data_IF_338446435488
#
_entry.id   IF_338446435488
#
_cell.length_a   1.000
_cell.length_b   1.000
_cell.length_c   1.000
_cell.angle_alpha   90.00
_cell.angle_beta   90.00
_cell.angle_gamma   90.00
#
_symmetry.space_group_name_H-M   'P 1'
#
loop_
_entity.id
_entity.type
_entity.pdbx_description
1 polymer ?
#
# COMPACT_ATOMS: atom_id res chain seq x y z
N UNK A 1 -4.03 -11.12 15.43
CA UNK A 1 -3.18 -11.30 14.62
C UNK A 1 -2.52 -10.51 13.37
N UNK A 2 -3.41 -10.29 12.42
CA UNK A 2 -3.14 -9.08 11.39
C UNK A 2 -2.08 -8.01 12.19
N UNK A 3 -2.18 -7.10 13.14
CA UNK A 3 -1.81 -6.04 13.69
C UNK A 3 -0.12 -6.56 14.05
N UNK A 4 -0.33 -8.19 14.54
CA UNK A 4 1.18 -8.07 14.96
C UNK A 4 1.98 -8.67 13.42
N UNK A 5 1.34 -9.26 12.44
CA UNK A 5 1.98 -9.23 10.43
C UNK A 5 2.47 -7.74 10.70
N UNK A 6 1.48 -6.81 10.82
CA UNK A 6 2.07 -5.16 10.35
C UNK A 6 3.63 -4.67 11.31
N UNK A 7 3.22 -4.81 12.28
CA UNK A 7 4.54 -4.66 13.77
C UNK A 7 5.76 -5.04 13.21
N UNK A 8 5.75 -6.99 12.80
CA UNK A 8 6.55 -7.29 12.36
C UNK A 8 7.21 -7.68 11.01
N UNK A 9 6.50 -7.29 9.96
CA UNK A 9 7.24 -6.15 8.90
C UNK A 9 8.05 -4.69 8.77
N UNK A 10 7.41 -3.84 9.74
CA UNK A 10 7.68 -2.70 9.79
C UNK A 10 9.63 -3.20 10.41
N UNK A 11 9.49 -3.99 11.52
CA UNK A 11 10.75 -4.85 11.94
C UNK A 11 11.91 -5.02 10.95
N UNK A 12 11.01 -6.22 10.01
CA UNK A 12 11.55 -6.32 8.63
C UNK A 12 12.31 -5.85 7.84
N UNK A 13 11.41 -4.41 7.24
CA UNK A 13 12.11 -3.11 6.93
C UNK A 13 13.34 -2.20 7.35
N UNK A 14 12.89 -2.27 8.84
CA UNK A 14 14.51 -1.59 9.68
C UNK A 14 15.48 -2.75 9.26
N UNK A 15 15.27 -4.12 9.24
CA UNK A 15 16.07 -5.19 9.18
C UNK A 15 17.05 -4.98 7.83
N UNK A 16 16.30 -4.85 6.89
CA UNK A 16 16.73 -3.99 5.34
C UNK A 16 17.96 -2.96 5.62
N UNK A 17 17.44 -2.20 5.99
CA UNK A 17 18.40 -0.96 6.34
C UNK A 17 19.95 -1.13 6.48
N UNK A 18 20.20 -2.21 8.15
CA UNK A 18 20.83 -2.50 8.74
C UNK A 18 21.61 -4.35 8.38
N UNK A 19 20.73 -4.46 7.55
CA UNK A 19 21.35 -6.45 7.17
C UNK A 19 22.84 -5.70 6.89
N UNK A 20 23.56 -7.33 7.13
CA UNK A 20 24.98 -7.71 7.42
C UNK A 20 25.73 -6.59 8.04
N UNK A 21 25.38 -5.16 8.72
CA UNK A 21 26.21 -5.10 9.67
C UNK A 21 25.95 -5.03 11.31
N UNK A 22 25.04 -5.69 11.55
CA UNK A 22 24.48 -5.65 12.86
C UNK A 22 24.26 -7.58 13.31
N UNK A 23 24.99 -7.72 14.49
CA UNK A 23 24.87 -8.88 15.29
C UNK A 23 23.10 -9.29 15.72
N UNK A 24 23.49 -10.93 15.54
CA UNK A 24 21.80 -11.61 15.91
C UNK A 24 21.23 -10.98 17.31
N UNK A 25 21.83 -10.37 18.37
CA UNK A 25 21.40 -10.30 19.37
C UNK A 25 21.30 -8.22 19.00
N UNK A 26 21.78 -7.60 18.39
CA UNK A 26 21.30 -6.53 18.41
C UNK A 26 20.59 -6.05 17.32
N UNK A 27 20.16 -7.26 16.66
CA UNK A 27 18.72 -7.20 15.73
C UNK A 27 17.30 -7.76 16.97
N UNK A 28 17.62 -8.46 17.93
CA UNK A 28 17.10 -8.93 18.91
C UNK A 28 16.69 -7.46 19.76
N UNK A 29 17.38 -6.92 19.95
CA UNK A 29 17.27 -5.56 20.86
C UNK A 29 16.00 -4.56 19.78
N UNK A 30 16.85 -4.42 18.84
CA UNK A 30 16.28 -3.89 17.69
C UNK A 30 14.42 -4.06 17.68
N UNK A 31 14.26 -5.03 17.86
CA UNK A 31 13.16 -5.97 17.32
C UNK A 31 12.17 -5.61 18.49
N UNK A 32 12.74 -5.63 19.58
CA UNK A 32 12.10 -5.53 20.61
C UNK A 32 11.78 -4.08 21.20
N UNK A 33 12.21 -3.22 21.37
CA UNK A 33 12.32 -1.69 21.04
C UNK A 33 11.33 -1.13 19.76
N UNK A 34 11.01 -1.61 18.82
CA UNK A 34 10.75 -1.20 17.72
C UNK A 34 9.16 -1.87 17.61
N UNK A 35 9.09 -2.73 18.33
CA UNK A 35 7.27 -3.28 18.50
C UNK A 35 7.05 -2.15 19.88
N UNK A 36 7.71 -2.47 20.61
CA UNK A 36 7.50 -0.88 21.49
C UNK A 36 7.05 0.54 20.89
N UNK A 37 7.64 0.75 20.58
CA UNK A 37 7.58 1.94 19.80
C UNK A 37 5.98 1.74 18.31
N UNK A 38 6.18 0.99 18.11
CA UNK A 38 4.92 0.52 16.91
C UNK A 38 3.70 0.79 17.65
N UNK A 39 3.44 -0.07 18.60
CA UNK A 39 2.18 -0.58 19.92
C UNK A 39 2.33 1.19 20.52
N UNK A 40 3.07 1.75 21.06
CA UNK A 40 3.15 3.39 21.71
C UNK A 40 2.43 4.40 20.37
N UNK A 41 3.07 3.95 19.11
CA UNK A 41 2.67 5.17 17.96
C UNK A 41 1.19 4.19 17.62
N UNK A 42 0.84 3.86 17.45
CA UNK A 42 -0.72 3.01 16.94
C UNK A 42 -1.41 3.37 17.96
N UNK A 43 -1.42 3.47 19.16
CA UNK A 43 -1.50 3.89 20.80
C UNK A 43 -2.31 5.40 19.86
N UNK A 44 -0.97 6.36 19.88
CA UNK A 44 -1.26 7.40 19.97
C UNK A 44 -2.01 8.03 18.71
N UNK A 45 -1.69 7.54 18.01
CA UNK A 45 -2.42 8.02 16.95
C UNK A 45 -4.20 7.17 17.00
N UNK A 46 -4.33 5.79 16.89
CA UNK A 46 -5.67 5.73 17.01
C UNK A 46 -6.32 6.14 18.39
N UNK A 47 -5.73 6.51 19.50
CA UNK A 47 -6.56 6.62 20.72
C UNK A 47 -6.97 7.89 20.61
N UNK A 48 -6.02 9.00 20.56
CA UNK A 48 -5.62 10.47 20.76
C UNK A 48 -6.00 10.96 19.50
N UNK A 49 -5.79 11.07 18.34
CA UNK A 49 -5.56 12.07 16.98
C UNK A 49 -7.27 11.51 16.48
N UNK A 50 -8.50 10.50 16.88
CA UNK A 50 -9.32 9.67 16.16
C UNK A 50 -8.92 9.86 14.72
N UNK A 51 -7.75 9.84 14.15
CA UNK A 51 -8.00 9.95 12.53
C UNK A 51 -7.98 9.01 12.32
N UNK A 52 -9.57 7.97 11.71
CA UNK A 52 -9.74 6.62 11.54
C UNK A 52 -8.69 6.31 10.08
N UNK A 53 -8.20 7.40 9.33
CA UNK A 53 -7.30 7.71 7.90
C UNK A 53 -6.09 7.44 8.38
N UNK A 54 -5.26 7.75 9.54
CA UNK A 54 -3.89 8.00 9.61
C UNK A 54 -3.02 6.59 10.15
N UNK A 55 -3.76 5.76 10.69
CA UNK A 55 -3.12 4.42 11.38
C UNK A 55 -2.83 3.72 10.06
N UNK A 56 -3.39 4.19 8.98
CA UNK A 56 -2.85 3.73 7.53
C UNK A 56 -1.69 4.35 7.01
N UNK A 57 -1.43 4.75 7.38
CA UNK A 57 -0.20 6.27 7.04
C UNK A 57 1.54 5.94 8.07
N UNK A 58 1.97 5.11 8.95
CA UNK A 58 2.62 5.14 9.12
C UNK A 58 2.81 3.44 9.76
N UNK A 59 1.70 2.58 9.41
CA UNK A 59 1.94 1.29 9.40
C UNK A 59 2.26 1.06 8.04
N UNK A 60 2.46 2.22 6.77
CA UNK A 60 2.32 1.61 5.29
C UNK A 60 3.96 1.46 4.92
N UNK A 61 4.91 1.62 5.82
CA UNK A 61 6.19 1.45 5.29
C UNK A 61 6.66 -0.16 4.95
N UNK A 62 5.24 -1.24 5.78
CA UNK A 62 5.49 -2.48 5.99
C UNK A 62 4.30 -2.88 4.79
N UNK A 63 4.30 -2.21 3.66
CA UNK A 63 2.88 -3.23 2.73
C UNK A 63 3.32 -2.95 1.31
N UNK A 64 4.60 -4.11 0.71
CA UNK A 64 4.58 -4.25 -0.21
C UNK A 64 3.90 -5.52 -0.96
N UNK A 65 2.63 -6.09 -0.16
CA UNK A 65 1.78 -7.43 -0.82
C UNK A 65 0.41 -6.89 -0.70
N UNK A 66 -0.24 -7.16 -2.09
CA UNK A 66 -1.33 -7.40 -2.41
C UNK A 66 -2.69 -7.93 -0.99
N UNK A 67 -1.98 -9.33 -0.34
CA UNK A 67 -2.50 -9.20 0.76
C UNK A 67 -2.71 -8.31 1.53
N UNK A 68 -1.74 -7.69 1.98
CA UNK A 68 -2.23 -6.72 3.28
C UNK A 68 -2.75 -5.46 3.12
N UNK A 69 -2.55 -4.55 1.81
CA UNK A 69 -3.28 -3.58 1.06
C UNK A 69 -5.00 -3.89 1.71
N UNK A 70 -5.27 -5.04 1.14
CA UNK A 70 -6.75 -5.48 0.95
C UNK A 70 -7.04 -6.38 2.21
N UNK A 71 -6.52 -6.51 3.53
CA UNK A 71 -6.42 -6.92 4.88
C UNK A 71 -6.94 -6.16 5.82
N UNK A 72 -6.68 -4.91 5.28
CA UNK A 72 -6.86 -3.53 6.29
C UNK A 72 -8.29 -3.13 5.99
N UNK A 73 -8.44 -3.43 5.19
CA UNK A 73 -9.56 -2.58 3.90
C UNK A 73 -10.68 -3.23 4.44
N UNK A 74 -12.06 -3.02 4.92
CA UNK A 74 -13.34 -3.13 5.37
C UNK A 74 -13.86 -4.32 4.22
N UNK A 75 -14.31 -5.38 4.83
CA UNK A 75 -14.76 -6.73 4.18
C UNK A 75 -15.77 -6.62 2.99
N UNK A 76 -15.79 -6.67 1.51
CA UNK A 76 -16.88 -6.58 0.44
C UNK A 76 -16.47 -5.65 -0.66
N UNK A 77 -16.92 -4.43 -0.38
CA UNK A 77 -16.11 -3.93 -1.75
C UNK A 77 -14.74 -3.05 -1.81
N UNK A 78 -14.74 -2.35 -0.51
CA UNK A 78 -13.79 -1.81 -0.24
C UNK A 78 -12.28 -2.49 -0.78
N UNK A 79 -12.65 -4.28 0.08
CA UNK A 79 -11.19 -4.99 -0.37
C UNK A 79 -11.17 -5.19 -1.45
N UNK A 80 -12.25 -5.51 -2.09
CA UNK A 80 -11.92 -5.85 -4.00
C UNK A 80 -11.71 -4.63 -4.28
N UNK A 81 -11.45 -3.19 -4.26
CA UNK A 81 -10.86 -1.92 -4.48
C UNK A 81 -9.82 -1.86 -4.28
N UNK A 82 -8.81 -2.35 -2.63
CA UNK A 82 -7.92 -2.26 -2.64
C UNK A 82 -7.13 -3.06 -3.32
N UNK A 83 -7.39 -4.26 -3.95
CA UNK A 83 -7.07 -5.85 -4.40
C UNK A 83 -6.20 -4.75 -5.87
N UNK A 84 -7.98 -4.12 -6.62
CA UNK A 84 -7.42 -4.26 -8.06
C UNK A 84 -6.66 -2.77 -7.55
N UNK A 85 -6.69 -1.70 -7.49
CA UNK A 85 -5.87 -0.50 -7.30
C UNK A 85 -4.32 -0.96 -6.82
N UNK A 86 -4.47 -1.89 -6.19
CA UNK A 86 -2.77 -2.10 -5.53
C UNK A 86 -2.05 -3.23 -6.94
N UNK A 87 -3.22 -3.78 -7.45
CA UNK A 87 -2.56 -4.36 -8.79
C UNK A 87 -2.10 -3.67 -10.42
N UNK A 88 -3.48 -2.51 -10.44
CA UNK A 88 -3.18 -2.15 -11.43
C UNK A 88 -1.33 -0.80 -11.25
N UNK A 89 -1.13 -0.42 -9.98
CA UNK A 89 -0.07 0.65 -9.66
C UNK A 89 1.13 -0.67 -9.71
N UNK A 90 0.74 -2.07 -8.95
CA UNK A 90 2.39 -2.75 -9.07
C UNK A 90 2.31 -3.10 -10.65
N UNK A 91 1.34 -3.54 -11.31
CA UNK A 91 1.60 -3.74 -13.05
C UNK A 91 2.64 -2.74 -13.57
N UNK A 92 1.75 -1.34 -13.33
CA UNK A 92 2.66 -0.07 -14.09
C UNK A 92 3.97 0.06 -13.28
N UNK A 93 4.40 0.38 -11.89
CA UNK A 93 5.33 0.11 -11.62
C UNK A 93 6.61 -0.85 -12.15
N UNK A 94 6.20 -2.22 -12.01
CA UNK A 94 7.04 -3.43 -13.27
C UNK A 94 7.29 -2.64 -14.24
N UNK A 95 6.47 -2.16 -15.03
CA UNK A 95 6.55 -1.98 -16.22
C UNK A 95 8.06 -0.49 -16.45
N UNK A 96 7.64 0.35 -15.89
CA UNK A 96 8.50 1.66 -15.43
C UNK A 96 9.79 1.29 -14.66
N UNK A 97 10.01 0.30 -13.98
CA UNK A 97 11.23 0.26 -13.26
C UNK A 97 12.02 -0.71 -14.25
N UNK A 98 11.59 -1.47 -14.93
CA UNK A 98 12.14 -2.60 -15.65
C UNK A 98 12.76 -1.35 -17.13
N UNK A 99 11.50 -0.77 -17.76
CA UNK A 99 12.25 0.46 -18.81
C UNK A 99 13.20 1.17 -17.93
N UNK A 100 12.84 1.63 -17.33
CA UNK A 100 13.75 2.61 -16.57
C UNK A 100 15.64 2.22 -16.08
N UNK A 101 15.41 0.61 -15.36
CA UNK A 101 16.42 0.20 -15.49
C UNK A 101 17.38 -0.46 -16.38
N UNK A 102 16.77 -0.90 -17.33
CA UNK A 102 17.42 -0.75 -18.64
C UNK A 102 18.01 0.51 -19.25
N UNK A 103 17.26 1.79 -19.07
CA UNK A 103 17.87 3.11 -20.06
C UNK A 103 18.82 3.64 -18.44
N UNK A 104 18.64 3.40 -17.53
CA UNK A 104 19.57 4.96 -16.32
C UNK A 104 21.23 3.31 -16.40
N UNK A 105 20.88 2.27 -17.49
CA UNK A 105 22.06 1.14 -17.02
C UNK A 105 22.58 0.98 -18.43
N UNK A 106 23.96 1.25 -18.54
CA UNK A 106 25.27 0.67 -19.44
C UNK A 106 24.70 -0.49 -20.41
N UNK A 107 24.31 -0.14 -21.85
CA UNK A 107 24.08 -1.13 -23.06
C UNK A 107 23.16 -1.68 -22.73
N UNK A 108 21.88 -0.80 -22.01
CA UNK A 108 20.55 -1.64 -22.08
C UNK A 108 20.15 -2.89 -20.87
N UNK A 109 21.28 -3.28 -20.21
CA UNK A 109 21.13 -3.99 -19.08
C UNK A 109 20.19 -3.84 -17.83
N UNK A 110 19.56 -4.68 -17.12
CA UNK A 110 18.49 -4.53 -16.09
C UNK A 110 19.74 -4.49 -15.51
N UNK A 111 19.85 -4.17 -13.91
CA UNK A 111 19.91 -4.18 -12.52
C UNK A 111 19.19 -4.62 -12.10
N UNK A 112 19.50 -6.22 -11.23
CA UNK A 112 18.67 -7.04 -10.49
C UNK A 112 18.09 -6.44 -9.24
N UNK A 113 19.15 -5.31 -8.31
CA UNK A 113 18.48 -4.11 -7.83
C UNK A 113 16.97 -3.80 -7.98
N UNK A 114 17.14 -3.15 -8.88
CA UNK A 114 16.10 -2.74 -9.47
C UNK A 114 14.77 -3.36 -9.43
N UNK A 115 15.14 -4.38 -10.06
CA UNK A 115 14.35 -5.67 -10.52
C UNK A 115 13.20 -6.32 -9.26
N UNK A 116 14.65 -6.40 -8.03
CA UNK A 116 13.71 -7.09 -7.17
C UNK A 116 13.09 -5.93 -6.10
N UNK A 117 13.97 -4.96 -5.80
CA UNK A 117 13.36 -3.80 -5.14
C UNK A 117 12.12 -2.85 -5.53
N UNK A 118 12.47 -2.16 -6.83
CA UNK A 118 12.14 -1.13 -7.58
C UNK A 118 10.66 -1.36 -7.59
N UNK A 119 10.42 -2.55 -7.86
CA UNK A 119 8.73 -3.07 -8.75
C UNK A 119 8.04 -2.90 -7.79
N UNK A 120 8.07 -3.01 -6.55
CA UNK A 120 7.04 -3.17 -5.40
C UNK A 120 6.93 -1.74 -4.86
N UNK A 121 7.50 -0.97 -5.25
CA UNK A 121 7.65 0.50 -4.67
C UNK A 121 5.75 1.13 -5.16
N UNK A 122 5.16 0.63 -5.99
CA UNK A 122 3.54 0.68 -6.78
C UNK A 122 2.82 0.30 -5.52
N UNK A 123 3.37 -0.62 -5.00
CA UNK A 123 2.30 -1.71 -3.81
C UNK A 123 2.54 -0.69 -2.31
N UNK A 124 3.33 -0.10 -2.22
CA UNK A 124 3.94 0.64 -1.19
C UNK A 124 3.41 2.02 -0.90
N UNK A 125 3.23 2.70 -2.39
CA UNK A 125 2.68 3.60 -2.34
C UNK A 125 1.08 3.83 -2.42
N UNK A 126 0.42 3.30 -2.89
CA UNK A 126 -1.10 2.91 -2.96
C UNK A 126 -2.11 2.57 -1.43
N UNK A 127 -1.08 1.93 -0.72
CA UNK A 127 -1.24 1.29 0.41
C UNK A 127 -2.21 2.37 1.29
N UNK A 128 -1.93 3.75 1.79
CA UNK A 128 -2.82 4.64 2.02
C UNK A 128 -4.14 4.78 1.65
N UNK A 129 -4.46 4.59 0.16
CA UNK A 129 -5.61 5.02 -1.05
C UNK A 129 -5.70 3.94 -1.43
N UNK A 130 -5.69 2.53 -1.22
CA UNK A 130 -5.72 1.02 -1.85
C UNK A 130 -7.63 0.93 -2.03
N UNK A 131 -8.45 1.18 -0.81
CA UNK A 131 -9.43 1.06 -0.77
C UNK A 131 -10.34 2.23 -1.26
N UNK A 132 -9.81 3.20 -1.27
CA UNK A 132 -10.34 4.76 -2.10
C UNK A 132 -11.18 4.08 -3.37
N UNK A 133 -11.91 5.02 -3.58
CA UNK A 133 -12.63 5.27 -4.69
C UNK A 133 -11.97 5.82 -5.96
N UNK A 134 -10.61 5.57 -6.31
CA UNK A 134 -9.75 6.06 -7.24
C UNK A 134 -10.29 5.47 -8.39
N UNK A 135 -10.06 6.20 -9.65
CA UNK A 135 -10.05 6.48 -10.90
C UNK A 135 -9.16 4.84 -11.01
N UNK A 136 -9.33 3.96 -12.27
CA UNK A 136 -8.00 2.68 -12.65
C UNK A 136 -6.57 3.66 -12.75
N UNK A 137 -6.63 4.71 -13.32
CA UNK A 137 -5.92 5.31 -14.69
C UNK A 137 -4.85 6.12 -13.34
N UNK A 138 -5.80 6.75 -12.50
CA UNK A 138 -4.78 7.51 -10.88
C UNK A 138 -3.75 6.10 -9.91
N UNK A 139 -4.46 5.34 -9.91
CA UNK A 139 -3.63 3.94 -9.44
C UNK A 139 -2.04 3.78 -10.28
N UNK A 140 -2.61 3.73 -11.49
CA UNK A 140 -1.63 3.86 -12.48
C UNK A 140 -0.91 4.42 -12.37
N UNK A 141 -1.17 5.65 -12.54
CA UNK A 141 0.06 6.69 -12.25
C UNK A 141 0.73 7.00 -11.21
N UNK A 142 0.15 6.49 -9.95
CA UNK A 142 1.16 6.47 -8.56
C UNK A 142 1.91 5.34 -8.45
N UNK A 143 1.32 4.40 -9.56
CA UNK A 143 2.38 3.33 -9.18
C UNK A 143 3.64 3.46 -10.67
N UNK A 144 3.33 3.72 -11.45
CA UNK A 144 4.28 4.81 -12.26
C UNK A 144 5.47 5.77 -11.68
N UNK A 145 4.77 6.58 -11.26
CA UNK A 145 5.58 7.77 -10.30
C UNK A 145 6.60 7.18 -8.99
N UNK A 146 6.25 5.91 -8.22
CA UNK A 146 6.73 5.64 -7.17
C UNK A 146 7.88 4.39 -7.78
N UNK A 147 7.56 3.91 -9.32
CA UNK A 147 8.93 3.24 -10.14
C UNK A 147 9.89 4.07 -10.61
N UNK A 148 9.64 5.03 -11.23
CA UNK A 148 10.27 6.29 -11.05
C UNK A 148 11.14 6.74 -10.34
N UNK A 149 10.67 7.02 -8.93
CA UNK A 149 10.96 7.50 -7.89
C UNK A 149 12.31 6.15 -7.40
N UNK A 150 12.01 4.97 -7.11
CA UNK A 150 12.41 4.08 -6.67
C UNK A 150 13.67 4.14 -7.37
N UNK A 151 13.43 3.64 -8.76
CA UNK A 151 14.41 3.04 -9.43
C UNK A 151 16.07 4.27 -9.66
N UNK A 152 15.34 5.17 -9.72
CA UNK A 152 16.68 6.91 -9.47
C UNK A 152 16.82 6.69 -8.16
N UNK A 153 16.21 6.63 -7.20
CA UNK A 153 16.78 6.42 -5.73
C UNK A 153 18.13 5.70 -5.51
N UNK A 154 17.33 3.97 -6.29
CA UNK A 154 18.98 3.13 -6.08
C UNK A 154 19.85 3.99 -6.92
N UNK A 155 19.88 3.93 -8.24
CA UNK A 155 20.79 4.62 -8.86
C UNK A 155 21.88 5.41 -8.65
N UNK A 156 20.91 7.00 -7.72
CA UNK A 156 21.64 8.03 -7.74
C UNK A 156 21.42 8.67 -6.08
N UNK A 157 20.29 8.17 -5.64
CA UNK A 157 20.53 8.90 -4.34
C UNK A 157 21.30 7.95 -3.60
N UNK A 158 20.98 6.42 -3.53
CA UNK A 158 21.69 5.51 -2.79
C UNK A 158 23.77 6.25 -2.34
N UNK A 159 23.85 6.15 -3.76
CA UNK A 159 25.29 6.54 -4.00
C UNK A 159 25.98 7.63 -3.03
N UNK A 160 24.74 8.60 -3.34
CA UNK A 160 24.98 9.81 -2.77
C UNK A 160 25.13 10.02 -1.24
N UNK A 161 23.65 9.13 -1.07
CA UNK A 161 23.90 9.15 0.61
C UNK A 161 24.85 8.74 1.36
N UNK A 162 25.03 7.51 0.62
CA UNK A 162 26.70 6.38 1.41
C UNK A 162 27.92 7.33 1.30
N UNK A 163 27.91 8.42 0.12
CA UNK A 163 29.41 9.11 -0.09
C UNK A 163 29.01 10.31 0.61
N UNK A 164 28.06 11.00 0.67
CA UNK A 164 28.19 12.44 1.42
C UNK A 164 27.88 12.70 2.60
N UNK A 165 26.28 11.62 2.98
CA UNK A 165 25.81 11.59 4.33
C UNK A 165 26.56 10.74 5.40
N UNK A 166 27.29 9.21 4.52
CA UNK A 166 27.63 8.49 5.49
C UNK A 166 26.35 7.22 5.64
N UNK A 167 25.68 7.45 5.33
CA UNK A 167 23.89 6.42 5.31
C UNK A 167 24.47 5.25 4.71
N UNK A 168 24.27 4.09 5.30
CA UNK A 168 24.42 3.33 4.36
C UNK A 168 22.88 2.24 4.99
N UNK A 169 21.89 2.70 3.52
CA UNK A 169 21.14 1.68 3.48
C UNK A 169 21.52 0.25 2.78
N UNK A 170 21.46 -1.21 3.45
CA UNK A 170 22.03 -1.98 2.84
C UNK A 170 20.82 -2.62 1.66
N UNK A 171 19.91 -2.73 1.77
CA UNK A 171 18.59 -2.75 0.87
C UNK A 171 18.14 -2.19 0.15
N UNK A 172 18.50 -0.42 0.36
CA UNK A 172 17.68 1.05 -0.39
C UNK A 172 16.27 0.66 0.68
N UNK A 173 15.87 0.12 1.68
CA UNK A 173 15.00 0.69 1.97
C UNK A 173 14.24 2.03 2.41
N UNK A 174 15.03 3.36 1.99
CA UNK A 174 14.67 4.73 1.83
C UNK A 174 14.02 4.66 0.20
N UNK A 175 14.87 4.09 -0.56
CA UNK A 175 14.37 4.21 -1.77
C UNK A 175 12.88 3.19 -1.79
N UNK A 176 12.53 2.65 -1.37
CA UNK A 176 11.46 1.19 -2.26
C UNK A 176 10.31 1.98 -0.47
N UNK A 177 10.70 1.91 0.39
CA UNK A 177 9.44 2.32 1.57
C UNK A 177 9.36 3.85 1.59
N UNK A 178 10.36 4.28 2.63
CA UNK A 178 10.71 5.83 2.57
C UNK A 178 9.92 7.01 1.80
N UNK A 179 10.54 6.95 0.24
CA UNK A 179 10.21 7.93 -0.27
C UNK A 179 8.83 7.61 -1.01
N UNK A 180 8.48 6.58 -1.50
CA UNK A 180 7.08 6.45 -1.98
C UNK A 180 6.17 6.05 -0.83
N UNK A 181 6.55 6.01 0.18
CA UNK A 181 5.53 6.20 1.40
C UNK A 181 5.17 7.91 1.70
N UNK A 182 6.31 8.50 1.37
CA UNK A 182 6.63 10.54 1.65
C UNK A 182 5.40 11.01 1.00
N UNK A 183 5.33 10.64 -0.44
CA UNK A 183 4.88 11.02 -1.19
C UNK A 183 3.22 10.98 -1.21
N UNK A 184 2.69 10.11 -0.44
CA UNK A 184 1.03 9.72 -0.23
C UNK A 184 0.64 10.67 0.39
N UNK A 185 1.51 11.47 1.67
CA UNK A 185 1.42 11.91 2.53
C UNK A 185 1.76 13.77 2.19
N UNK A 186 1.47 13.92 1.11
CA UNK A 186 1.93 15.30 0.15
C UNK A 186 0.38 15.84 0.33
N UNK A 187 -0.13 16.64 0.82
CA UNK A 187 -1.47 17.41 0.89
C UNK A 187 -2.08 17.34 -0.39
N UNK A 188 -1.49 17.28 -1.74
CA UNK A 188 -1.98 17.23 -2.87
C UNK A 188 -3.06 16.24 -3.63
N UNK A 189 -2.73 14.81 -2.53
CA UNK A 189 -3.04 13.85 -2.30
C UNK A 189 -4.67 13.26 -1.28
N UNK A 190 -4.94 14.62 -1.35
CA UNK A 190 -5.41 14.83 0.32
C UNK A 190 -7.10 14.07 0.11
N UNK A 191 -7.44 13.41 1.23
CA UNK A 191 -8.43 12.38 1.32
C UNK A 191 -9.60 13.12 0.91
N UNK A 192 -10.75 12.85 0.19
CA UNK A 192 -12.04 13.33 0.23
C UNK A 192 -12.51 13.65 1.63
N UNK A 193 -13.17 14.54 1.79
CA UNK A 193 -13.93 14.76 3.40
C UNK A 193 -15.20 13.80 3.78
N UNK A 194 -14.81 13.67 5.25
CA UNK A 194 -15.08 12.19 5.66
C UNK A 194 -16.38 12.04 5.30
N UNK A 195 -17.76 12.91 5.40
CA UNK A 195 -19.20 13.18 4.52
C UNK A 195 -18.80 12.59 2.86
N UNK A 196 -18.03 12.81 2.20
CA UNK A 196 -18.28 12.25 0.65
C UNK A 196 -17.42 10.48 0.54
N UNK A 197 -17.22 10.43 2.15
CA UNK A 197 -15.77 9.21 1.63
C UNK A 197 -16.60 7.79 1.34
N UNK A 198 -17.43 7.71 1.19
CA UNK A 198 -18.70 6.34 0.36
C UNK A 198 -19.74 7.20 -0.01
N UNK A 199 -20.01 8.65 -0.74
CA UNK A 199 -21.08 9.11 -1.76
C UNK A 199 -20.09 8.77 -3.21
N UNK A 200 -20.02 7.62 -3.95
CA UNK A 200 -20.24 7.10 -5.20
C UNK A 200 -20.90 8.43 -6.12
N UNK A 201 -21.52 9.57 -5.76
CA UNK A 201 -22.19 10.49 -6.30
C UNK A 201 -21.53 11.42 -7.03
N UNK A 202 -20.26 11.66 -6.09
CA UNK A 202 -19.05 13.12 -6.17
C UNK A 202 -18.81 12.46 -7.73
N UNK A 203 -17.98 11.32 -8.17
CA UNK A 203 -17.55 11.10 -8.97
C UNK A 203 -18.34 10.05 -9.97
N UNK A 204 -19.25 9.63 -9.94
CA UNK A 204 -19.84 8.91 -10.65
C UNK A 204 -21.32 9.07 -11.14
N UNK A 205 -21.73 8.68 -12.14
CA UNK A 205 -23.31 8.89 -11.85
C UNK A 205 -24.19 7.65 -11.27
N UNK A 206 -24.83 7.82 -10.38
CA UNK A 206 -24.70 6.52 -9.95
C UNK A 206 -26.64 6.48 -10.10
N UNK A 207 -27.11 4.93 -10.75
CA UNK A 207 -28.20 5.09 -11.09
C UNK A 207 -29.29 5.61 -9.60
N UNK A 208 -30.19 6.14 -9.91
CA UNK A 208 -31.15 6.65 -8.87
C UNK A 208 -32.06 5.49 -8.55
N UNK A 209 -31.71 4.22 -7.26
CA UNK A 209 -32.22 3.61 -6.76
C UNK A 209 -33.70 3.90 -6.77
N UNK A 210 -34.68 3.27 -7.71
CA UNK A 210 -36.21 3.49 -7.56
C UNK A 210 -36.72 2.69 -6.43
N UNK A 211 -37.10 3.10 -5.69
CA UNK A 211 -38.26 2.74 -4.50
C UNK A 211 -39.03 1.93 -4.80
N UNK A 212 -38.80 1.27 -5.79
CA UNK A 212 -40.25 -0.29 -6.25
C UNK A 212 -39.53 -1.48 -6.21
N UNK A 213 -39.96 -2.08 -4.79
CA UNK A 213 -40.40 -3.12 -4.84
C UNK A 213 -40.84 -3.91 -3.67
N UNK A 214 -41.57 -3.48 -2.64
CA UNK A 214 -42.52 -4.19 -1.97
C UNK A 214 -43.24 -5.06 -2.22
N UNK A 215 -42.98 -5.44 -3.61
CA UNK A 215 -44.09 -6.11 -4.57
C UNK A 215 -43.23 -7.66 -4.54
N UNK A 216 -42.00 -7.75 -4.39
CA UNK A 216 -41.02 -9.18 -4.86
C UNK A 216 -41.20 -10.39 -3.86
N UNK A 217 -41.73 -9.82 -2.20
CA UNK A 217 -41.96 -10.50 -1.24
C UNK A 217 -43.50 -11.39 -1.27
N UNK A 218 -44.49 -10.95 -2.31
CA UNK A 218 -45.95 -11.32 -2.03
C UNK A 218 -45.95 -12.26 -2.97
N UNK A 219 -45.44 -13.32 -3.69
CA UNK A 219 -45.15 -14.23 -4.89
C UNK A 219 -44.84 -15.19 -4.62
N UNK A 220 -43.95 -15.45 -3.33
CA UNK A 220 -43.65 -16.64 -2.71
C UNK A 220 -44.13 -17.43 -1.95
N UNK A 221 -45.54 -17.97 -2.22
CA UNK A 221 -46.35 -18.85 -1.95
C UNK A 221 -47.19 -19.21 -2.71
N UNK A 222 -47.17 -21.00 -2.93
CA UNK A 222 -47.69 -21.74 -4.18
C UNK A 222 -46.81 -22.45 -5.07
N UNK A 223 -46.20 -23.23 -4.77
CA UNK A 223 -46.23 -24.66 -5.67
C UNK A 223 -45.66 -25.89 -4.92
N UNK A 224 -46.38 -26.67 -5.10
CA UNK A 224 -45.96 -28.06 -5.14
C UNK A 224 -45.14 -29.02 -3.78
N UNK A 225 -45.69 -29.37 -3.45
CA UNK A 225 -45.47 -31.02 -2.64
C UNK A 225 -46.41 -31.86 -2.65
N UNK A 226 -47.23 -32.20 -4.48
CA UNK A 226 -47.58 -33.93 -4.36
C UNK A 226 -46.86 -35.12 -3.72
N UNK A 227 -46.92 -35.59 -2.77
CA UNK A 227 -46.28 -36.72 -2.38
C UNK A 227 -47.09 -37.97 -3.38
N UNK A 228 -47.04 -38.65 -4.65
CA UNK A 228 -47.17 -40.45 -4.79
C UNK A 228 -47.44 -41.29 -3.74
N UNK A 229 -47.87 -42.35 -3.95
CA UNK A 229 -48.61 -43.13 -3.68
C UNK A 229 -49.51 -43.38 -2.13
#
# INVERSE_FOLDING_TARGET
>A
MINADFSTATVLISFGAVLGKTSPIQMLIMTILEIAVFAANEYLVTGIFEVRVSYRALSVLATTCYGFNSAIAEPGENQYRAIINTYLALATCVIIAYALSSLVERRGRLDMVHVQNATLAGGVAVGTCADMQIPPYIAMAIGSIAGIISVLGYKFLSPLLANKLMIRDTCGVHNLHGLPGLILKLPIWDQPPDEDCYDDSVYWKVPKFRELDHLFFKHANHNHLEHDV
#
